data_IF_893110310202
#
_entry.id   IF_893110310202
#
_cell.length_a   1.000
_cell.length_b   1.000
_cell.length_c   1.000
_cell.angle_alpha   90.00
_cell.angle_beta   90.00
_cell.angle_gamma   90.00
#
_symmetry.space_group_name_H-M   'P 1'
#
loop_
_entity.id
_entity.type
_entity.pdbx_description
1 polymer ?
#
# COMPACT_ATOMS: atom_id res chain seq x y z
N UNK A 1 -12.76 -26.34 34.64
CA UNK A 1 -11.02 -25.78 33.52
C UNK A 1 -12.22 -24.22 32.93
N UNK A 2 -10.97 -23.81 33.54
CA UNK A 2 -11.75 -22.47 32.72
C UNK A 2 -11.39 -21.89 31.11
N UNK A 3 -12.39 -21.66 30.24
CA UNK A 3 -13.25 -21.82 29.33
C UNK A 3 -12.58 -20.14 28.47
N UNK A 4 -11.46 -20.22 28.10
CA UNK A 4 -10.92 -18.89 26.99
C UNK A 4 -11.43 -18.74 25.78
N UNK A 5 -12.29 -18.90 25.52
CA UNK A 5 -12.95 -18.42 24.26
C UNK A 5 -13.85 -17.45 24.16
N UNK A 6 -13.06 -16.07 24.58
CA UNK A 6 -13.82 -15.00 24.47
C UNK A 6 -13.42 -14.32 22.89
N UNK A 7 -14.02 -15.04 22.34
CA UNK A 7 -14.20 -14.02 20.68
C UNK A 7 -14.41 -13.12 20.58
N UNK A 8 -13.65 -11.81 20.03
CA UNK A 8 -13.85 -10.42 20.47
C UNK A 8 -15.03 -10.20 19.45
N UNK A 9 -16.48 -10.21 20.11
CA UNK A 9 -17.69 -9.63 19.07
C UNK A 9 -17.72 -7.59 19.22
N UNK A 10 -16.48 -7.48 18.74
CA UNK A 10 -16.38 -6.19 18.22
C UNK A 10 -17.52 -6.05 17.24
N UNK A 11 -18.49 -4.80 16.91
CA UNK A 11 -19.59 -4.84 16.17
C UNK A 11 -19.35 -4.73 14.87
N UNK A 12 -20.14 -6.55 14.88
CA UNK A 12 -20.03 -7.25 13.71
C UNK A 12 -20.90 -6.61 11.96
N UNK A 13 -21.21 -4.93 12.39
CA UNK A 13 -21.41 -4.41 10.98
C UNK A 13 -20.57 -3.42 10.55
N UNK A 14 -19.33 -3.66 11.41
CA UNK A 14 -17.91 -3.07 10.26
C UNK A 14 -17.03 -4.33 9.50
N UNK A 15 -18.00 -4.38 8.02
CA UNK A 15 -17.55 -5.00 7.10
C UNK A 15 -15.69 -4.22 6.84
N UNK A 16 -14.85 -5.31 6.86
CA UNK A 16 -13.50 -5.16 6.88
C UNK A 16 -12.90 -3.55 5.50
N UNK A 17 -13.01 -2.84 6.27
CA UNK A 17 -12.75 -1.80 5.18
C UNK A 17 -11.65 -1.65 4.62
N UNK A 18 -11.04 -1.74 3.24
CA UNK A 18 -9.84 -1.71 2.93
C UNK A 18 -8.68 -0.61 3.39
N UNK A 19 -7.79 -0.77 4.52
CA UNK A 19 -6.90 0.25 4.92
C UNK A 19 -6.63 1.16 3.81
N UNK A 20 -6.15 2.56 3.85
CA UNK A 20 -5.59 3.64 2.95
C UNK A 20 -4.51 2.94 2.17
N UNK A 21 -3.53 2.44 3.20
CA UNK A 21 -2.62 2.06 2.51
C UNK A 21 -2.82 0.38 1.66
N UNK A 22 -3.69 -0.08 1.94
CA UNK A 22 -4.03 -1.49 0.91
C UNK A 22 -3.41 -1.58 -0.18
N UNK A 23 -3.64 -0.88 -0.99
CA UNK A 23 -2.77 -1.29 -2.83
C UNK A 23 -1.27 -0.86 -2.10
N UNK A 24 -0.43 -0.47 -1.22
CA UNK A 24 1.23 -0.71 -0.93
C UNK A 24 1.47 -2.31 -0.49
N UNK A 25 0.59 -2.43 0.45
CA UNK A 25 0.25 -3.93 1.29
C UNK A 25 0.42 -4.95 -0.56
N UNK A 26 -0.96 -4.85 -1.64
CA UNK A 26 -1.01 -5.64 -2.33
C UNK A 26 0.20 -5.68 -2.93
N UNK A 27 1.13 -4.02 -3.48
CA UNK A 27 2.94 -4.06 -3.94
C UNK A 27 3.77 -5.15 -3.14
N UNK A 28 3.71 -4.70 -1.67
CA UNK A 28 4.25 -6.38 -0.93
C UNK A 28 4.20 -7.32 -1.39
N UNK A 29 2.47 -8.17 -1.36
CA UNK A 29 2.54 -9.67 -1.55
C UNK A 29 3.00 -9.54 -2.94
N UNK A 30 2.33 -9.00 -3.74
CA UNK A 30 3.03 -9.17 -5.28
C UNK A 30 4.81 -9.22 -4.82
N UNK A 31 5.51 -8.66 -4.88
CA UNK A 31 6.75 -8.70 -4.30
C UNK A 31 7.35 -10.27 -3.63
N UNK A 32 6.79 -10.55 -2.69
CA UNK A 32 6.77 -12.09 -1.74
C UNK A 32 6.09 -13.05 -2.68
N UNK A 33 5.26 -12.65 -3.85
CA UNK A 33 5.20 -14.00 -4.88
C UNK A 33 6.02 -14.12 -5.85
N UNK A 34 6.91 -13.31 -6.05
CA UNK A 34 7.58 -13.12 -7.21
C UNK A 34 8.81 -13.76 -7.14
N UNK A 35 9.41 -13.94 -8.13
CA UNK A 35 11.03 -14.85 -7.83
C UNK A 35 11.69 -14.05 -8.81
N UNK A 36 13.16 -13.41 -8.78
CA UNK A 36 13.71 -13.30 -7.13
C UNK A 36 12.97 -12.23 -6.48
N UNK A 37 12.42 -12.37 -4.67
CA UNK A 37 12.23 -11.30 -4.07
C UNK A 37 12.20 -10.38 -3.90
N UNK A 38 12.03 -9.05 -4.79
CA UNK A 38 11.52 -7.84 -4.60
C UNK A 38 11.04 -7.20 -3.50
N UNK A 39 11.07 -7.28 -1.91
CA UNK A 39 9.61 -7.26 -1.12
C UNK A 39 10.25 -5.64 -0.54
N UNK A 40 11.74 -5.58 -0.59
CA UNK A 40 12.22 -4.50 0.20
C UNK A 40 11.83 -3.22 0.26
N UNK A 41 11.85 -2.91 -1.22
CA UNK A 41 11.04 -1.66 -1.42
C UNK A 41 9.22 -0.98 -1.11
N UNK A 42 8.77 -2.54 -1.84
CA UNK A 42 7.46 -2.47 -1.59
C UNK A 42 7.03 -2.53 -0.19
N UNK A 43 7.95 -3.04 0.87
CA UNK A 43 7.67 -3.09 2.05
C UNK A 43 8.12 -1.84 2.90
N UNK A 44 9.27 -1.10 2.76
CA UNK A 44 9.36 0.15 3.02
C UNK A 44 8.47 1.20 3.25
N UNK A 45 7.86 1.55 1.24
CA UNK A 45 6.56 2.08 1.73
C UNK A 45 5.12 1.71 1.86
N UNK A 46 5.35 0.88 2.06
CA UNK A 46 3.82 0.79 3.01
C UNK A 46 4.53 0.88 4.29
N UNK A 47 4.98 0.73 4.70
CA UNK A 47 5.18 1.25 6.49
C UNK A 47 5.68 2.73 6.50
N UNK A 48 5.86 3.37 5.19
CA UNK A 48 5.89 4.95 5.14
C UNK A 48 4.52 5.60 5.18
N UNK A 49 3.43 4.13 4.34
CA UNK A 49 2.25 5.31 4.33
C UNK A 49 1.70 5.12 5.65
N UNK A 50 1.76 3.57 6.10
CA UNK A 50 1.07 4.06 7.22
C UNK A 50 1.26 4.99 8.56
N UNK A 51 3.04 5.13 8.47
CA UNK A 51 3.61 6.11 9.20
C UNK A 51 2.97 7.76 8.88
N UNK A 52 2.12 7.67 7.82
CA UNK A 52 1.91 9.13 6.86
C UNK A 52 0.79 9.28 7.32
N UNK A 53 0.37 10.88 7.27
CA UNK A 53 -0.66 11.36 7.31
C UNK A 53 -2.09 10.96 6.23
N UNK A 54 -3.18 11.51 6.59
CA UNK A 54 -4.07 10.77 5.31
C UNK A 54 -4.04 12.04 4.36
N UNK A 55 -3.73 11.99 2.83
CA UNK A 55 -2.98 12.68 1.93
C UNK A 55 -1.28 13.00 1.80
N UNK A 56 -0.57 12.48 2.55
CA UNK A 56 0.72 12.81 2.67
C UNK A 56 1.13 11.40 2.48
N UNK A 57 0.93 10.46 1.30
CA UNK A 57 0.77 8.57 0.57
C UNK A 57 2.02 8.77 0.04
N UNK A 58 3.02 7.86 0.11
CA UNK A 58 4.10 7.67 -0.44
C UNK A 58 3.61 7.09 -2.19
N UNK A 59 3.97 7.36 -3.20
CA UNK A 59 4.10 6.78 -4.47
C UNK A 59 4.36 5.41 -4.71
N UNK A 60 2.96 5.10 -5.23
CA UNK A 60 3.04 3.10 -5.01
C UNK A 60 4.41 2.52 -5.83
N UNK A 61 4.94 1.29 -5.39
CA UNK A 61 6.01 0.65 -6.04
C UNK A 61 5.65 0.33 -7.33
N UNK A 62 4.53 -0.41 -7.76
CA UNK A 62 4.38 -0.50 -8.89
C UNK A 62 4.29 0.33 -10.11
N UNK A 63 3.91 1.83 -9.40
CA UNK A 63 4.13 2.93 -10.25
C UNK A 63 5.75 3.59 -10.30
N UNK A 64 6.29 3.68 -9.41
CA UNK A 64 7.51 4.10 -9.29
C UNK A 64 8.46 2.89 -10.69
N UNK A 65 7.93 1.51 -10.73
CA UNK A 65 8.11 0.17 -11.47
C UNK A 65 8.27 0.75 -12.94
N UNK A 66 6.93 1.28 -13.15
CA UNK A 66 6.44 1.76 -14.95
C UNK A 66 7.42 2.74 -15.38
N UNK A 67 7.76 4.15 -14.47
CA UNK A 67 8.70 5.09 -14.06
C UNK A 67 10.04 4.30 -14.76
N UNK A 68 10.79 3.65 -14.01
CA UNK A 68 12.14 3.46 -14.43
C UNK A 68 11.86 2.31 -15.50
N UNK A 69 11.02 1.86 -16.66
CA UNK A 69 11.44 1.10 -17.66
C UNK A 69 10.98 1.79 -18.56
N UNK A 70 10.12 3.07 -18.55
CA UNK A 70 10.09 4.19 -19.66
C UNK A 70 11.28 5.01 -18.93
N UNK A 71 12.42 5.09 -19.86
CA UNK A 71 13.28 6.33 -20.12
C UNK A 71 12.60 7.04 -21.03
N UNK A 72 11.48 7.31 -21.03
CA UNK A 72 10.54 8.20 -22.53
C UNK A 72 9.06 8.56 -22.10
N UNK A 73 8.48 8.00 -20.86
CA UNK A 73 7.29 8.52 -20.84
C UNK A 73 7.61 9.42 -19.43
N UNK A 74 7.52 11.49 -19.96
CA UNK A 74 7.07 11.99 -19.67
C UNK A 74 6.17 11.76 -18.28
N UNK A 75 6.53 11.85 -17.02
CA UNK A 75 5.78 12.11 -16.01
C UNK A 75 4.53 13.57 -16.36
N UNK A 76 3.31 13.07 -16.64
CA UNK A 76 2.71 14.26 -16.19
C UNK A 76 2.36 13.91 -15.02
N UNK A 77 2.91 14.52 -14.17
CA UNK A 77 2.91 15.47 -13.02
C UNK A 77 2.24 16.49 -13.68
N UNK A 78 0.67 16.60 -13.40
CA UNK A 78 -0.02 17.70 -13.66
C UNK A 78 0.21 18.60 -12.92
N UNK A 79 1.09 19.83 -12.14
CA UNK A 79 1.09 21.11 -11.25
C UNK A 79 0.51 21.87 -11.48
N UNK A 80 -1.26 21.69 -12.84
CA UNK A 80 -1.50 22.78 -12.83
C UNK A 80 -3.02 22.79 -12.95
N UNK A 81 -3.59 22.30 -11.87
CA UNK A 81 -5.30 22.33 -11.91
C UNK A 81 -4.88 23.85 -10.85
N UNK A 82 -5.17 24.83 -11.93
CA UNK A 82 -5.77 26.19 -12.31
C UNK A 82 -5.99 26.91 -13.59
N UNK A 83 -7.17 27.63 -13.39
CA UNK A 83 -8.27 28.15 -13.87
C UNK A 83 -8.81 27.67 -15.61
#
# INVERSE_FOLDING_TARGET
MPEFNKHSTGPSDAAPQPHRCNGHLEDVLEGVSSWPMDVAKPFSLFLQCIKSQPGQEPVRYSQQKNHSNNNNVTLIVDPNSTS
#
